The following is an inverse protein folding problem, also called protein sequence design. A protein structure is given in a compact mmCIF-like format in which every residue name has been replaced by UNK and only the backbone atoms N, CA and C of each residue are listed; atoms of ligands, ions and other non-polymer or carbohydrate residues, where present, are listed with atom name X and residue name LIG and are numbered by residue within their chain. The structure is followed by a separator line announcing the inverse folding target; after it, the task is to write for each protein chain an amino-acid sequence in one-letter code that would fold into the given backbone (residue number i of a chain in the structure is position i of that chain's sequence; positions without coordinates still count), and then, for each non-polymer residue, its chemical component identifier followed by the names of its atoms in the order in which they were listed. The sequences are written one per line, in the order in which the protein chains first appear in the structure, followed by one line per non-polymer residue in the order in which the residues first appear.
data_IF_837505492902
#
_entry.id   IF_837505492902
#
_cell.length_a   1.000
_cell.length_b   1.000
_cell.length_c   1.000
_cell.angle_alpha   90.00
_cell.angle_beta   90.00
_cell.angle_gamma   90.00
#
_symmetry.space_group_name_H-M   'P 1'
#
loop_
_entity.id
_entity.type
_entity.pdbx_description
1 polymer ?
#
# COMPACT_ATOMS: atom_id res chain seq x y z
N UNK A 1 -13.97 9.69 10.42
CA UNK A 1 -13.70 7.97 10.39
C UNK A 1 -12.52 8.15 9.04
N UNK A 2 -11.61 8.08 9.77
CA UNK A 2 -10.15 7.57 8.48
C UNK A 2 -9.99 6.53 7.56
N UNK A 3 -10.09 6.30 7.07
CA UNK A 3 -9.63 5.40 5.76
C UNK A 3 -8.79 5.36 5.04
N UNK A 4 -7.80 4.36 5.57
CA UNK A 4 -6.35 4.06 5.07
C UNK A 4 -6.41 2.65 4.39
N UNK A 5 -5.24 2.61 3.39
CA UNK A 5 -4.87 1.47 2.28
C UNK A 5 -3.63 1.23 3.05
N UNK A 6 -3.80 0.06 3.52
CA UNK A 6 -2.45 -0.74 3.74
C UNK A 6 -1.69 -1.23 2.78
N UNK A 7 -0.64 -1.11 2.19
CA UNK A 7 -0.35 -1.82 1.13
C UNK A 7 1.14 -2.43 1.51
N UNK A 8 1.28 -3.53 1.24
CA UNK A 8 2.41 -4.63 1.63
C UNK A 8 3.16 -5.14 0.50
N UNK A 9 4.82 -4.67 0.20
CA UNK A 9 5.00 -5.08 -0.91
C UNK A 9 6.85 -5.24 -0.11
N UNK A 10 7.30 -6.54 -0.86
CA UNK A 10 8.63 -6.97 -0.47
C UNK A 10 8.55 -8.34 1.01
N UNK A 11 7.55 -8.82 0.89
CA UNK A 11 7.61 -10.13 1.65
C UNK A 11 8.07 -11.27 0.81
N UNK A 12 8.33 -12.87 1.32
CA UNK A 12 8.92 -13.65 1.10
C UNK A 12 8.60 -13.70 -0.63
N UNK A 13 9.32 -14.36 -1.28
CA UNK A 13 8.67 -14.86 -2.91
C UNK A 13 8.19 -13.34 -3.17
N UNK A 14 8.53 -12.15 -3.12
CA UNK A 14 8.56 -10.97 -3.81
C UNK A 14 9.43 -10.58 -4.78
N UNK A 15 10.28 -11.35 -5.15
CA UNK A 15 11.53 -11.13 -5.96
C UNK A 15 11.07 -12.25 -7.34
N UNK A 16 11.75 -11.92 -8.06
CA UNK A 16 11.83 -12.66 -9.43
C UNK A 16 12.81 -14.04 -9.33
N UNK A 17 12.52 -15.19 -9.70
CA UNK A 17 13.59 -15.64 -9.66
C UNK A 17 14.86 -15.17 -11.03
N UNK A 18 16.06 -15.06 -10.48
CA UNK A 18 17.17 -14.85 -11.58
C UNK A 18 17.47 -13.45 -11.37
N UNK A 19 16.40 -12.46 -11.01
CA UNK A 19 16.43 -10.81 -10.40
C UNK A 19 16.57 -10.82 -8.85
N UNK A 20 17.74 -9.75 -9.04
CA UNK A 20 17.83 -8.48 -8.26
C UNK A 20 16.94 -7.50 -7.88
N UNK A 21 16.13 -7.59 -8.40
CA UNK A 21 15.27 -6.70 -8.22
C UNK A 21 13.85 -6.92 -7.71
N UNK A 22 13.44 -6.61 -6.36
CA UNK A 22 12.17 -7.41 -6.21
C UNK A 22 11.09 -6.90 -7.40
N UNK A 23 10.29 -7.82 -7.06
CA UNK A 23 9.32 -7.84 -8.26
C UNK A 23 8.41 -6.58 -8.18
N UNK A 24 8.09 -5.80 -7.20
CA UNK A 24 7.60 -4.76 -6.84
C UNK A 24 7.83 -3.64 -7.47
N UNK A 25 8.61 -3.39 -7.85
CA UNK A 25 9.92 -2.10 -8.57
C UNK A 25 10.06 -2.67 -10.27
N UNK A 26 9.28 -3.56 -10.95
CA UNK A 26 9.22 -4.16 -12.13
C UNK A 26 8.77 -3.16 -13.03
N UNK A 27 8.97 -2.98 -13.33
CA UNK A 27 8.20 -1.85 -14.88
C UNK A 27 7.26 -2.53 -15.68
N UNK A 28 6.06 -2.19 -15.82
CA UNK A 28 4.89 -2.48 -16.94
C UNK A 28 4.57 -0.87 -17.09
N UNK A 29 4.58 -0.72 -18.45
CA UNK A 29 4.06 0.09 -19.45
C UNK A 29 5.03 1.26 -18.93
N UNK A 30 5.88 1.26 -18.82
CA UNK A 30 6.81 2.09 -18.46
C UNK A 30 6.94 2.82 -16.56
N UNK A 31 6.22 1.94 -15.70
CA UNK A 31 5.88 2.41 -14.57
C UNK A 31 6.78 1.27 -13.65
N UNK A 32 7.13 1.52 -12.54
CA UNK A 32 6.72 0.33 -11.72
C UNK A 32 5.81 -0.29 -10.90
N UNK A 33 5.39 -1.15 -10.98
CA UNK A 33 4.03 -1.84 -10.71
C UNK A 33 3.33 -1.33 -9.32
N UNK A 34 4.43 -1.07 -8.58
CA UNK A 34 4.35 -0.64 -7.07
C UNK A 34 3.78 1.10 -7.39
N UNK A 35 4.53 1.98 -8.13
CA UNK A 35 3.69 3.01 -7.97
C UNK A 35 2.37 3.10 -8.71
N UNK A 36 2.12 1.97 -9.59
CA UNK A 36 0.85 1.98 -10.36
C UNK A 36 -0.42 1.74 -9.63
N UNK A 37 0.10 0.68 -8.51
CA UNK A 37 -1.30 0.33 -7.45
C UNK A 37 -1.30 1.45 -6.74
N UNK A 38 -0.30 2.12 -5.81
CA UNK A 38 -0.37 3.45 -4.98
C UNK A 38 -1.31 4.63 -5.86
N UNK A 39 -0.86 4.76 -7.37
CA UNK A 39 -1.73 5.39 -8.03
C UNK A 39 -3.08 5.04 -8.18
N UNK A 40 -3.76 4.17 -8.20
CA UNK A 40 -5.01 3.80 -7.81
C UNK A 40 -5.90 4.20 -7.07
N UNK A 41 -4.87 4.06 -5.75
CA UNK A 41 -5.37 4.35 -4.07
C UNK A 41 -4.93 6.22 -4.36
N UNK A 42 -4.12 6.40 -4.71
CA UNK A 42 -4.33 8.08 -4.74
C UNK A 42 -5.73 9.17 -5.33
N UNK A 43 -5.99 7.77 -6.70
CA UNK A 43 -6.82 8.91 -7.29
C UNK A 43 -8.27 8.57 -6.46
N UNK A 44 -8.44 7.30 -5.50
CA UNK A 44 -9.74 7.29 -5.38
C UNK A 44 -10.08 7.93 -3.67
N UNK A 45 -11.33 9.17 -4.20
CA UNK A 45 -11.30 9.87 -3.41
C UNK A 45 -11.55 9.64 -1.63
N UNK A 46 -12.39 8.43 -1.68
CA UNK A 46 -12.46 7.99 -0.67
C UNK A 46 -11.01 7.37 0.32
N UNK A 47 -10.32 7.27 0.14
CA UNK A 47 -9.18 7.01 0.90
C UNK A 47 -8.81 8.24 1.39
N UNK A 48 -8.08 8.31 2.54
CA UNK A 48 -7.88 9.54 3.24
C UNK A 48 -6.07 9.25 2.85
N UNK A 49 -5.93 8.28 3.25
CA UNK A 49 -4.38 8.09 3.43
C UNK A 49 -3.65 6.56 3.11
N UNK A 50 -2.83 6.54 2.65
CA UNK A 50 -1.77 4.87 2.44
C UNK A 50 -1.00 5.14 3.59
N UNK A 51 -0.66 4.03 3.58
CA UNK A 51 0.40 3.64 4.47
C UNK A 51 1.15 1.78 3.94
N UNK A 52 2.71 2.31 3.91
CA UNK A 52 2.83 1.56 2.63
C UNK A 52 4.10 0.54 3.85
N UNK A 53 3.73 -0.89 3.55
CA UNK A 53 4.98 -1.56 4.51
C UNK A 53 5.78 -2.22 3.28
N UNK A 54 7.48 -2.44 3.30
CA UNK A 54 8.41 -2.86 2.46
C UNK A 54 9.42 -3.25 2.78
N UNK A 55 10.57 -3.88 2.45
CA UNK A 55 11.86 -4.44 2.71
C UNK A 55 12.12 -3.04 3.26
N UNK A 56 13.07 -3.25 4.73
CA UNK A 56 13.98 -1.90 4.84
C UNK A 56 15.02 -1.55 3.81
N UNK A 57 15.29 -2.21 3.34
CA UNK A 57 16.59 -1.80 2.42
C UNK A 57 16.07 -1.29 0.89
N UNK A 58 14.52 -1.16 0.72
CA UNK A 58 13.80 -0.96 -0.22
C UNK A 58 13.47 0.82 0.26
N UNK A 59 13.12 1.03 1.38
CA UNK A 59 12.48 2.10 2.22
C UNK A 59 13.11 3.05 1.26
N UNK A 60 14.47 3.79 1.08
CA UNK A 60 14.97 4.87 0.50
C UNK A 60 14.29 4.94 -0.95
N UNK A 61 14.59 3.78 -1.61
CA UNK A 61 14.41 3.90 -2.73
C UNK A 61 12.84 3.90 -3.12
N UNK A 62 12.10 3.22 -2.80
CA UNK A 62 10.57 3.47 -2.46
C UNK A 62 10.26 5.19 -2.42
N UNK A 63 11.00 5.67 -1.83
CA UNK A 63 10.43 6.76 -1.14
C UNK A 63 11.16 7.92 -2.36
N UNK A 64 12.08 7.66 -3.03
CA UNK A 64 12.05 8.32 -4.06
C UNK A 64 10.92 8.35 -5.13
N UNK A 65 10.55 6.94 -5.54
CA UNK A 65 9.86 6.72 -6.34
C UNK A 65 8.20 7.37 -6.37
N UNK A 66 8.18 7.36 -5.17
CA UNK A 66 6.80 8.31 -5.04
C UNK A 66 6.72 9.82 -4.96
N UNK A 67 8.08 10.23 -4.38
CA UNK A 67 8.39 11.67 -5.13
C UNK A 67 7.99 12.00 -6.10
N UNK A 68 9.26 10.73 -7.12
CA UNK A 68 8.80 11.43 -9.11
C UNK A 68 7.58 11.22 -9.08
N UNK A 69 6.56 10.42 -8.66
CA UNK A 69 5.86 10.24 -9.27
C UNK A 69 4.87 11.20 -8.77
N UNK A 70 4.60 12.12 -7.41
CA UNK A 70 4.16 13.12 -7.15
C UNK A 70 2.95 12.49 -6.27
N UNK A 71 3.05 11.41 -5.55
CA UNK A 71 1.76 10.78 -4.70
C UNK A 71 1.74 11.68 -3.05
N UNK A 72 1.03 12.11 -2.89
CA UNK A 72 0.54 12.52 -1.84
C UNK A 72 -0.16 12.06 -0.91
N UNK A 73 -0.70 11.02 -1.18
CA UNK A 73 -1.52 10.23 -0.04
C UNK A 73 -0.74 9.33 0.75
N UNK A 74 0.52 9.09 0.52
CA UNK A 74 1.09 7.94 0.85
C UNK A 74 1.85 8.85 2.60
N UNK A 75 0.96 8.48 3.59
CA UNK A 75 1.64 9.00 4.95
C UNK A 75 2.86 8.58 5.71
N UNK A 76 2.85 7.09 5.29
CA UNK A 76 4.25 6.51 6.14
C UNK A 76 4.64 5.30 5.53
N UNK A 77 6.11 5.11 5.24
CA UNK A 77 6.68 3.91 5.21
C UNK A 77 7.11 3.07 6.12
N UNK A 78 7.09 1.77 6.04
CA UNK A 78 7.03 1.13 7.90
C UNK A 78 7.71 -0.18 6.71
N UNK A 79 9.16 -0.96 7.73
CA UNK A 79 9.85 -1.85 7.60
C UNK A 79 8.71 -2.75 7.95
N UNK A 80 8.55 -3.98 6.38
CA UNK A 80 7.74 -4.88 6.04
C UNK A 80 8.30 -6.22 6.87
N UNK A 81 7.85 -7.51 7.23
CA UNK A 81 8.33 -8.32 7.90
C UNK A 81 8.92 -9.12 6.57
N UNK A 82 8.59 -10.49 7.62
CA UNK A 82 9.41 -11.87 6.78
C UNK A 82 8.51 -12.04 5.60
N UNK A 83 6.91 -12.44 6.35
CA UNK A 83 6.28 -12.71 5.67
C UNK A 83 5.08 -11.62 5.19
N UNK A 84 4.11 -11.72 3.97
CA UNK A 84 2.89 -10.95 3.99
C UNK A 84 2.06 -10.37 5.28
N UNK A 85 2.20 -11.54 6.08
CA UNK A 85 1.45 -11.27 7.54
C UNK A 85 1.62 -10.16 8.25
N UNK A 86 3.12 -10.94 8.46
CA UNK A 86 3.70 -9.40 9.36
C UNK A 86 4.11 -8.17 8.84
N UNK A 87 3.93 -7.96 7.25
CA UNK A 87 4.11 -6.78 6.60
C UNK A 87 2.90 -5.93 6.71
N UNK A 88 1.81 -6.71 6.86
CA UNK A 88 0.01 -6.03 6.92
C UNK A 88 0.44 -5.59 8.31
N UNK A 89 0.44 -6.65 9.17
CA UNK A 89 0.55 -6.43 10.62
C UNK A 89 0.94 -4.49 10.90
N UNK A 90 2.62 -4.70 10.38
CA UNK A 90 3.43 -3.57 10.24
C UNK A 90 2.80 -2.48 10.30
N UNK A 91 1.91 -2.47 9.01
CA UNK A 91 1.00 -1.84 8.32
C UNK A 91 0.28 -1.34 9.39
N UNK A 92 -0.46 -1.85 9.80
CA UNK A 92 -2.01 -1.83 10.29
C UNK A 92 -1.70 -0.95 11.80
N UNK A 93 -0.73 -1.14 12.61
CA UNK A 93 0.30 -0.58 13.42
C UNK A 93 0.77 0.80 13.58
N UNK A 94 0.83 0.85 12.37
CA UNK A 94 1.24 2.15 11.59
C UNK A 94 -0.27 2.86 11.55
N UNK A 95 -0.92 2.88 11.00
CA UNK A 95 -2.18 3.31 10.85
C UNK A 95 -2.80 3.61 12.37
N UNK A 96 -3.13 2.90 12.80
CA UNK A 96 -3.58 3.30 14.43
C UNK A 96 -2.69 4.05 14.80
N UNK A 97 -1.29 4.28 14.40
CA UNK A 97 -0.47 5.02 15.50
C UNK A 97 -0.40 6.40 14.81
N UNK A 98 -0.78 6.52 13.64
CA UNK A 98 -1.35 7.88 12.72
C UNK A 98 -2.42 8.09 13.41
N UNK A 99 -3.77 7.82 13.91
CA UNK A 99 -4.74 8.24 14.22
C UNK A 99 -5.26 7.84 15.16
N UNK A 100 -4.40 7.82 16.76
CA UNK A 100 -5.03 7.25 17.53
C UNK A 100 -6.53 7.56 18.25
N UNK A 101 -6.60 8.95 17.85
CA UNK A 101 -8.27 9.39 18.25
C UNK A 101 -8.83 8.74 17.20
N UNK A 102 -8.87 8.88 16.38
CA UNK A 102 -9.95 8.30 14.82
C UNK A 102 -10.46 6.96 14.96
N UNK A 103 -11.68 6.41 14.06
CA UNK A 103 -11.68 5.71 14.04
C UNK A 103 -11.22 5.39 12.54
N UNK A 104 -10.78 3.96 12.30
CA UNK A 104 -9.71 3.71 11.35
C UNK A 104 -10.44 2.47 10.54
N UNK A 105 -10.99 2.95 8.83
CA UNK A 105 -11.24 1.56 8.55
C UNK A 105 -10.14 1.47 7.68
N UNK A 106 -9.19 -0.23 7.60
CA UNK A 106 -8.06 -0.22 7.12
C UNK A 106 -8.40 -1.00 5.51
N UNK A 107 -8.22 -1.05 4.80
CA UNK A 107 -8.19 -1.69 3.17
C UNK A 107 -6.78 -2.24 3.26
N UNK A 108 -6.49 -3.47 2.75
CA UNK A 108 -5.19 -4.04 3.09
C UNK A 108 -4.99 -5.04 1.45
N UNK A 109 -4.09 -4.47 0.71
CA UNK A 109 -3.34 -4.88 -0.17
C UNK A 109 -2.20 -5.08 -1.05
N UNK A 110 -2.42 -6.02 -1.54
CA UNK A 110 -1.05 -6.21 -2.19
C UNK A 110 -0.07 -5.09 -3.05
N UNK A 111 0.82 -4.80 -3.04
CA UNK A 111 1.10 -3.48 -3.47
C UNK A 111 1.75 -4.09 -5.38
N UNK A 112 1.89 -5.42 -5.26
CA UNK A 112 2.11 -5.85 -6.80
C UNK A 112 0.68 -6.33 -8.15
N UNK A 113 0.00 -5.80 -7.33
CA UNK A 113 -1.69 -5.94 -8.22
C UNK A 113 -2.23 -4.67 -8.63
N UNK A 114 -1.49 -4.71 -9.97
CA UNK A 114 -1.90 -3.22 -9.94
C UNK A 114 -3.03 -3.03 -11.18
N UNK A 115 -4.09 -4.30 -11.30
CA UNK A 115 -4.84 -4.33 -11.62
C UNK A 115 -6.53 -4.02 -10.75
N UNK A 116 -6.25 -3.49 -9.52
CA UNK A 116 -7.57 -2.96 -8.66
C UNK A 116 -7.56 -2.10 -9.33
N UNK A 117 -9.48 -1.40 -9.39
CA UNK A 117 -9.31 -0.16 -10.18
C UNK A 117 -10.37 0.42 -8.55
N UNK A 118 -10.04 1.66 -9.08
CA UNK A 118 -11.20 2.73 -7.59
C UNK A 118 -12.37 2.54 -7.72
N UNK A 119 -13.27 1.87 -8.27
CA UNK A 119 -14.69 1.27 -8.19
C UNK A 119 -14.65 0.01 -7.23
N UNK A 120 -14.05 -0.56 -7.44
CA UNK A 120 -13.73 -2.16 -6.81
C UNK A 120 -13.13 -1.62 -5.15
N UNK A 121 -12.28 -0.53 -4.88
CA UNK A 121 -11.86 -0.06 -3.65
C UNK A 121 -13.19 1.07 -3.01
N UNK A 122 -13.96 1.44 -3.83
CA UNK A 122 -15.22 1.99 -2.82
C UNK A 122 -15.78 0.76 -2.96
N UNK A 123 -16.55 -0.25 -3.82
CA UNK A 123 -17.22 -0.83 -3.17
C UNK A 123 -16.98 -1.67 -1.94
N UNK A 124 -15.63 -2.31 -1.79
CA UNK A 124 -15.12 -2.66 -0.56
C UNK A 124 -15.97 -2.12 0.85
N UNK A 125 -15.41 -0.18 0.78
CA UNK A 125 -15.71 0.47 1.82
C UNK A 125 -16.94 0.21 2.31
N UNK A 126 -17.99 0.54 1.25
CA UNK A 126 -18.66 0.69 1.76
C UNK A 126 -19.83 -0.60 1.76
N UNK A 127 -19.21 -1.81 1.60
CA UNK A 127 -19.66 -3.09 1.97
C UNK A 127 -18.97 -3.09 3.88
N UNK A 128 -17.89 -2.42 4.03
CA UNK A 128 -17.57 -2.95 5.46
C UNK A 128 -18.55 -1.69 5.95
N UNK A 129 -18.58 -0.26 5.90
CA UNK A 129 -19.64 0.49 6.12
C UNK A 129 -21.13 -0.11 6.39
N UNK A 130 -21.68 -1.01 5.60
CA UNK A 130 -23.13 -1.24 5.79
C UNK A 130 -22.99 -2.75 7.17
N UNK A 131 -21.66 -3.41 6.96
CA UNK A 131 -21.26 -4.59 8.31
C UNK A 131 -21.72 -3.71 9.55
N UNK A 132 -20.77 -2.57 9.54
CA UNK A 132 -21.07 -1.25 10.96
C UNK A 132 -22.12 -1.22 11.38
N UNK A 133 -22.52 -0.83 9.89
CA UNK A 133 -24.19 -0.19 10.74
C UNK A 133 -25.00 -1.51 11.55
#
# INVERSE_FOLDING_TARGET
MKRIAVIFAGGVGARMKNSKTPKQFLEWNGRPILIQTLDVFEQTETIDGIVLACKAEWIDHTKQLIEKAGLQKVLSIVPGGESALESQYNGLVEAKRLFPDDAVTVLIHDGVRPLVDNSTIERNIRSEERRVG
#
